data_IF_333507092870
#
_entry.id   IF_333507092870
#
_cell.length_a   1.000
_cell.length_b   1.000
_cell.length_c   1.000
_cell.angle_alpha   90.00
_cell.angle_beta   90.00
_cell.angle_gamma   90.00
#
_symmetry.space_group_name_H-M   'P 1'
#
loop_
_entity.id
_entity.type
_entity.pdbx_description
1 polymer ?
#
# COMPACT_ATOMS: atom_id res chain seq x y z
N UNK A 1 -23.59 -24.48 -13.90
CA UNK A 1 -22.59 -23.80 -13.41
C UNK A 1 -21.15 -23.99 -14.41
N UNK A 2 -20.73 -23.18 -14.74
CA UNK A 2 -19.78 -22.75 -15.69
C UNK A 2 -18.23 -23.28 -15.16
N UNK A 3 -17.72 -24.63 -15.65
CA UNK A 3 -16.65 -24.83 -14.53
C UNK A 3 -15.94 -23.82 -14.90
N UNK A 4 -15.10 -23.35 -14.23
CA UNK A 4 -13.33 -22.28 -14.44
C UNK A 4 -12.69 -22.88 -15.23
N UNK A 5 -12.22 -22.78 -16.26
CA UNK A 5 -11.02 -23.17 -16.74
C UNK A 5 -9.87 -23.07 -16.08
N UNK A 6 -8.60 -23.90 -15.84
CA UNK A 6 -7.58 -23.52 -15.39
C UNK A 6 -6.67 -22.61 -15.93
N UNK A 7 -5.87 -22.14 -15.12
CA UNK A 7 -4.81 -20.88 -15.72
C UNK A 7 -4.14 -21.32 -16.30
N UNK A 8 -3.99 -20.90 -17.80
CA UNK A 8 -2.47 -21.47 -18.10
C UNK A 8 -1.84 -21.10 -18.52
N UNK A 9 -1.44 -19.37 -17.70
CA UNK A 9 0.02 -19.04 -17.35
C UNK A 9 0.11 -18.82 -15.85
N UNK A 10 1.62 -18.93 -15.53
CA UNK A 10 1.97 -19.09 -14.08
C UNK A 10 3.01 -18.16 -14.52
N UNK A 11 3.27 -17.56 -13.16
CA UNK A 11 4.62 -16.62 -12.89
C UNK A 11 4.40 -15.71 -12.16
N UNK A 12 5.58 -14.64 -11.31
CA UNK A 12 5.64 -13.62 -10.97
C UNK A 12 6.24 -12.52 -12.02
N UNK A 13 5.46 -11.42 -11.44
CA UNK A 13 6.57 -10.22 -12.43
C UNK A 13 6.12 -9.21 -11.37
N UNK A 14 6.98 -8.25 -11.58
CA UNK A 14 7.18 -7.03 -10.79
C UNK A 14 6.88 -5.65 -11.69
N UNK A 15 5.94 -5.27 -11.17
CA UNK A 15 5.37 -3.56 -11.83
C UNK A 15 5.52 -2.29 -10.90
N UNK A 16 5.90 -1.80 -11.73
CA UNK A 16 6.03 -0.13 -11.10
C UNK A 16 4.51 0.46 -11.42
N UNK A 17 4.27 0.67 -10.39
CA UNK A 17 2.51 1.20 -10.44
C UNK A 17 2.53 2.65 -10.17
N UNK A 18 2.01 3.10 -11.40
CA UNK A 18 1.94 4.67 -11.74
C UNK A 18 1.01 5.20 -10.47
N UNK A 19 1.04 6.41 -10.18
CA UNK A 19 -0.12 7.27 -9.78
C UNK A 19 -1.01 7.23 -10.08
N UNK A 20 -2.26 7.32 -9.59
CA UNK A 20 -3.61 7.37 -9.89
C UNK A 20 -4.38 5.92 -9.84
N UNK A 21 -3.52 4.62 -9.73
CA UNK A 21 -4.37 3.58 -10.10
C UNK A 21 -4.01 2.90 -8.59
N UNK A 22 -5.18 2.04 -8.68
CA UNK A 22 -5.19 1.42 -7.39
C UNK A 22 -4.40 0.15 -7.55
N UNK A 23 -3.91 -0.57 -6.76
CA UNK A 23 -3.41 -1.97 -6.67
C UNK A 23 -4.28 -3.11 -7.56
N UNK A 24 -5.46 -3.01 -7.43
CA UNK A 24 -6.47 -3.54 -7.82
C UNK A 24 -6.42 -3.48 -9.79
N UNK A 25 -6.21 -1.77 -9.84
CA UNK A 25 -6.62 -1.75 -11.45
C UNK A 25 -5.49 -2.27 -12.24
N UNK A 26 -4.30 -2.19 -11.53
CA UNK A 26 -2.70 -3.19 -12.47
C UNK A 26 -2.87 -4.54 -12.65
N UNK A 27 -3.91 -5.17 -11.44
CA UNK A 27 -4.48 -6.46 -11.45
C UNK A 27 -5.32 -6.63 -13.18
N UNK A 28 -6.36 -5.54 -12.87
CA UNK A 28 -7.26 -5.67 -14.35
C UNK A 28 -6.86 -5.74 -15.11
N UNK A 29 -6.16 -4.76 -15.08
CA UNK A 29 -5.06 -4.36 -16.72
C UNK A 29 -4.49 -5.96 -17.14
N UNK A 30 -3.50 -6.36 -16.29
CA UNK A 30 -2.63 -7.47 -16.11
C UNK A 30 -3.78 -8.63 -16.96
N UNK A 31 -5.10 -8.78 -16.24
CA UNK A 31 -6.20 -10.06 -16.81
C UNK A 31 -6.57 -9.63 -18.03
N UNK A 32 -6.81 -8.67 -18.51
CA UNK A 32 -6.93 -8.46 -19.62
C UNK A 32 -5.97 -8.82 -20.62
N UNK A 33 -4.26 -8.59 -20.73
CA UNK A 33 -3.45 -8.46 -21.00
C UNK A 33 -3.37 -10.05 -21.11
N UNK A 34 -3.13 -10.65 -20.65
CA UNK A 34 -3.14 -12.23 -20.49
C UNK A 34 -3.89 -13.71 -20.40
N UNK A 35 -5.08 -12.79 -20.71
CA UNK A 35 -6.20 -13.29 -21.12
C UNK A 35 -6.71 -14.17 -19.54
N UNK A 36 -6.18 -14.11 -18.55
CA UNK A 36 -5.89 -14.62 -17.19
C UNK A 36 -6.33 -14.13 -16.47
N UNK A 37 -7.82 -14.93 -15.48
CA UNK A 37 -8.85 -14.54 -14.59
C UNK A 37 -7.46 -14.26 -12.93
N UNK A 38 -6.95 -15.63 -12.69
CA UNK A 38 -6.37 -16.14 -11.28
C UNK A 38 -4.87 -14.95 -11.77
N UNK A 39 -4.95 -13.79 -11.34
CA UNK A 39 -4.15 -12.57 -10.94
C UNK A 39 -4.26 -12.00 -9.65
N UNK A 40 -3.22 -12.08 -9.03
CA UNK A 40 -3.61 -11.19 -7.54
C UNK A 40 -1.94 -10.44 -7.36
N UNK A 41 -2.23 -9.34 -6.11
CA UNK A 41 -1.10 -8.69 -5.57
C UNK A 41 -0.15 -9.24 -4.17
N UNK A 42 0.37 -8.39 -4.03
CA UNK A 42 1.05 -8.95 -3.06
C UNK A 42 1.48 -7.45 -2.08
N UNK A 43 0.35 -7.21 -1.31
CA UNK A 43 0.46 -5.97 -0.86
C UNK A 43 -0.12 -4.45 -1.60
N UNK A 44 -1.21 -3.97 -0.40
CA UNK A 44 -1.81 -2.60 -1.20
C UNK A 44 -1.32 -1.44 -1.57
N UNK A 45 -0.68 -1.07 -2.57
CA UNK A 45 -0.47 0.66 -2.60
C UNK A 45 -1.66 1.27 -2.88
N UNK A 46 -1.28 2.68 -2.15
CA UNK A 46 -2.70 3.53 -2.42
C UNK A 46 -2.67 3.94 -4.03
N UNK A 47 -3.58 4.76 -4.19
CA UNK A 47 -3.53 5.23 -5.59
C UNK A 47 -2.33 6.32 -6.12
N UNK A 48 -2.40 7.45 -5.32
CA UNK A 48 -0.73 8.16 -4.94
C UNK A 48 0.01 7.60 -4.83
N UNK A 49 0.64 6.40 -4.19
CA UNK A 49 2.02 6.17 -4.30
C UNK A 49 2.00 5.40 -5.37
N UNK A 50 3.63 5.49 -5.69
CA UNK A 50 4.17 4.69 -6.80
C UNK A 50 4.76 3.65 -6.55
N UNK A 51 5.14 2.40 -7.16
CA UNK A 51 6.42 1.91 -6.81
C UNK A 51 6.27 0.35 -6.93
N UNK A 52 6.84 -0.71 -6.43
CA UNK A 52 6.88 -2.17 -6.64
C UNK A 52 5.49 -2.65 -6.27
N UNK A 53 5.07 -3.32 -7.52
CA UNK A 53 4.00 -3.69 -7.06
C UNK A 53 4.41 -5.55 -7.17
N UNK A 54 4.27 -6.16 -6.35
CA UNK A 54 4.64 -7.85 -6.71
C UNK A 54 3.55 -8.58 -6.95
N UNK A 55 3.47 -9.11 -8.58
CA UNK A 55 1.97 -9.61 -9.13
C UNK A 55 2.38 -11.06 -8.91
N UNK A 56 1.27 -12.09 -8.99
CA UNK A 56 1.18 -13.35 -9.22
C UNK A 56 0.30 -13.66 -9.99
N UNK A 57 0.45 -14.42 -11.21
CA UNK A 57 -0.18 -14.58 -12.12
C UNK A 57 -0.57 -16.34 -11.86
N UNK A 58 -1.68 -17.52 -12.35
CA UNK A 58 -2.05 -18.62 -12.03
C UNK A 58 -1.80 -19.27 -10.90
N UNK A 59 -1.06 -20.44 -10.73
CA UNK A 59 -0.96 -20.73 -9.63
C UNK A 59 0.03 -20.52 -8.36
N UNK A 60 1.10 -19.48 -9.19
CA UNK A 60 1.88 -18.41 -8.16
C UNK A 60 1.00 -17.66 -7.72
N UNK A 61 -0.10 -17.39 -7.83
CA UNK A 61 -0.98 -16.72 -6.54
C UNK A 61 -0.99 -17.29 -5.11
N UNK A 62 -0.75 -18.85 -5.10
CA UNK A 62 -0.52 -19.22 -3.73
C UNK A 62 0.90 -18.57 -2.97
N UNK A 63 1.54 -18.46 -3.49
CA UNK A 63 2.56 -17.64 -3.34
C UNK A 63 2.57 -16.54 -2.71
N UNK A 64 1.31 -15.67 -2.93
CA UNK A 64 1.13 -14.22 -2.21
C UNK A 64 1.48 -14.32 -0.98
N UNK A 65 0.71 -15.14 -0.27
CA UNK A 65 0.92 -15.49 1.19
C UNK A 65 1.94 -14.76 1.89
N UNK A 66 2.98 -15.38 1.05
CA UNK A 66 4.75 -15.49 1.85
C UNK A 66 5.12 -13.90 1.45
N UNK A 67 4.79 -13.52 0.30
CA UNK A 67 5.41 -12.21 -0.22
C UNK A 67 4.46 -10.94 0.69
N UNK A 68 3.43 -11.68 0.63
CA UNK A 68 3.06 -10.15 1.79
C UNK A 68 3.05 -9.89 3.02
N UNK A 69 3.74 -10.97 3.84
CA UNK A 69 4.74 -10.76 4.97
C UNK A 69 6.22 -10.74 4.63
N UNK A 70 6.50 -9.93 3.56
CA UNK A 70 7.90 -9.96 3.38
C UNK A 70 8.05 -8.01 3.83
N UNK A 71 9.70 -7.54 4.48
CA UNK A 71 9.67 -6.48 4.80
C UNK A 71 9.57 -5.25 3.38
N UNK A 72 8.91 -4.12 3.75
CA UNK A 72 8.83 -3.30 2.84
C UNK A 72 9.32 -1.98 3.14
N UNK A 73 9.65 -0.92 2.27
CA UNK A 73 10.46 0.16 2.36
C UNK A 73 9.59 1.22 1.33
N UNK A 74 9.41 1.94 2.18
CA UNK A 74 8.39 3.10 1.71
C UNK A 74 9.44 4.67 1.79
N UNK A 75 9.60 5.33 0.96
CA UNK A 75 9.92 6.66 0.64
C UNK A 75 9.04 7.92 0.75
N UNK A 76 8.45 8.66 1.59
CA UNK A 76 7.43 9.21 1.90
C UNK A 76 7.86 10.94 2.33
N UNK A 77 6.64 11.85 2.39
CA UNK A 77 6.93 13.45 2.80
C UNK A 77 5.90 13.45 3.65
N UNK A 78 6.63 14.00 4.65
CA UNK A 78 5.96 14.16 6.00
C UNK A 78 5.52 16.02 6.26
N UNK A 79 4.52 16.36 6.00
CA UNK A 79 4.30 17.95 6.17
C UNK A 79 3.37 17.61 7.41
N UNK A 80 4.32 18.58 8.59
CA UNK A 80 4.12 19.01 9.68
C UNK A 80 3.50 20.27 9.89
N UNK A 81 3.07 19.98 10.87
CA UNK A 81 1.67 21.53 11.29
C UNK A 81 0.44 21.29 10.50
N UNK A 82 0.21 20.57 10.25
CA UNK A 82 -1.18 19.75 9.49
C UNK A 82 -1.82 18.59 9.44
N UNK A 83 -3.00 18.52 10.28
CA UNK A 83 -3.96 17.30 10.36
C UNK A 83 -4.57 17.21 9.26
N UNK A 84 -5.16 15.91 8.84
CA UNK A 84 -6.25 15.37 8.20
C UNK A 84 -7.02 14.49 8.47
N UNK A 85 -8.45 13.81 8.35
CA UNK A 85 -9.10 13.10 8.62
C UNK A 85 -8.87 11.48 8.54
N UNK A 86 -7.48 11.95 7.11
CA UNK A 86 -7.44 10.42 6.73
C UNK A 86 -5.88 10.30 7.19
N UNK A 87 -4.77 11.16 7.84
CA UNK A 87 -3.55 11.20 7.53
C UNK A 87 -2.95 11.26 6.79
N UNK A 88 -3.27 11.90 5.78
CA UNK A 88 -2.74 11.25 4.29
C UNK A 88 -3.38 13.05 3.50
N UNK A 89 -2.40 13.19 2.91
CA UNK A 89 -2.96 14.85 1.69
C UNK A 89 -4.13 14.74 0.84
N UNK A 90 -4.92 13.89 0.98
CA UNK A 90 -6.35 13.54 0.30
C UNK A 90 -7.44 14.13 1.49
N UNK A 91 -7.26 13.83 2.64
CA UNK A 91 -7.92 14.18 3.62
C UNK A 91 -8.50 15.79 4.38
N UNK A 92 -9.67 16.26 4.57
CA UNK A 92 -9.69 17.50 4.79
C UNK A 92 -8.74 17.79 6.07
N UNK A 93 -8.21 19.09 6.15
CA UNK A 93 -7.60 19.58 7.51
C UNK A 93 -8.63 19.54 8.59
N UNK A 94 -7.90 18.93 9.68
CA UNK A 94 -8.77 18.56 10.98
C UNK A 94 -8.10 20.05 11.93
N UNK A 95 -6.90 20.53 12.02
CA UNK A 95 -6.10 20.80 12.89
C UNK A 95 -4.73 21.65 12.35
N UNK A 96 -4.61 22.89 12.52
CA UNK A 96 -3.13 23.47 12.39
C UNK A 96 -2.15 23.90 13.37
N UNK A 97 -1.00 23.83 13.71
CA UNK A 97 0.04 23.64 14.43
C UNK A 97 1.06 24.59 14.00
N UNK A 98 1.43 25.61 14.74
CA UNK A 98 2.84 26.21 14.58
C UNK A 98 3.94 25.21 14.96
N UNK A 99 4.76 25.28 13.15
CA UNK A 99 6.07 24.18 13.71
C UNK A 99 6.97 25.04 13.45
N UNK A 100 7.45 26.96 13.87
CA UNK A 100 8.84 27.76 13.15
C UNK A 100 9.43 27.44 13.88
N UNK A 101 9.25 26.46 15.06
CA UNK A 101 10.48 25.96 16.55
C UNK A 101 10.91 24.68 16.28
N UNK A 102 10.46 23.75 15.28
CA UNK A 102 10.74 22.22 15.10
C UNK A 102 11.60 22.44 14.60
N UNK A 103 12.93 22.15 14.81
CA UNK A 103 14.06 21.45 14.43
C UNK A 103 14.16 19.73 13.65
N UNK A 104 14.97 19.71 12.88
CA UNK A 104 15.37 18.53 12.35
C UNK A 104 15.82 17.50 13.60
N UNK A 105 16.42 17.78 14.63
CA UNK A 105 17.01 16.84 15.87
C UNK A 105 15.73 16.99 16.28
N UNK A 106 14.42 17.57 16.85
CA UNK A 106 13.37 17.40 17.60
C UNK A 106 12.53 15.93 16.60
N UNK A 107 12.92 16.31 15.30
CA UNK A 107 12.37 15.26 14.63
C UNK A 107 13.03 14.01 14.73
N UNK A 108 14.29 13.67 14.55
CA UNK A 108 14.79 12.52 14.49
C UNK A 108 14.68 12.21 16.20
N UNK A 109 15.19 13.04 17.00
CA UNK A 109 14.48 12.36 18.07
C UNK A 109 13.05 11.53 18.47
N UNK A 110 11.78 11.72 18.19
CA UNK A 110 10.47 11.92 18.14
C UNK A 110 10.80 10.26 17.51
N UNK A 111 10.91 10.21 16.25
CA UNK A 111 11.69 9.26 15.55
C UNK A 111 12.02 8.00 16.10
N UNK A 112 13.26 8.12 17.01
CA UNK A 112 13.90 7.15 17.73
C UNK A 112 13.48 6.99 18.96
N UNK A 113 12.56 7.40 19.51
CA UNK A 113 12.13 7.20 20.82
C UNK A 113 10.58 6.28 20.62
N UNK A 114 9.85 6.71 19.14
CA UNK A 114 8.55 6.23 19.26
C UNK A 114 8.25 5.65 17.61
N UNK A 115 9.18 5.30 17.12
CA UNK A 115 8.62 4.71 15.40
C UNK A 115 9.94 3.87 15.32
N UNK A 116 10.69 3.48 15.99
CA UNK A 116 11.64 2.84 15.81
C UNK A 116 11.40 0.87 16.46
N UNK A 117 10.92 -0.15 15.67
CA UNK A 117 11.15 -1.36 16.69
C UNK A 117 9.60 -1.87 16.19
N UNK A 118 8.55 -2.40 17.08
CA UNK A 118 7.74 -3.00 16.99
C UNK A 118 6.93 -2.02 17.83
N UNK A 119 5.60 -1.37 16.76
CA UNK A 119 4.83 -0.62 17.50
C UNK A 119 3.29 -0.47 17.13
N UNK A 120 2.87 -0.17 18.14
CA UNK A 120 1.32 -0.67 17.71
C UNK A 120 0.83 0.61 16.91
N UNK A 121 -0.10 0.91 16.09
CA UNK A 121 -0.36 1.59 15.34
C UNK A 121 -2.11 1.30 15.07
N UNK A 122 -2.94 2.29 15.60
CA UNK A 122 -4.50 2.78 15.42
C UNK A 122 -4.85 3.54 14.10
N UNK A 123 -4.83 2.54 13.48
CA UNK A 123 -5.22 2.93 11.96
C UNK A 123 -5.94 3.83 11.82
N UNK A 124 -6.31 5.43 11.11
CA UNK A 124 -7.64 6.02 10.94
C UNK A 124 -8.31 5.58 10.15
N UNK A 125 -9.92 6.07 10.50
CA UNK A 125 -11.02 5.78 10.24
C UNK A 125 -11.45 5.34 8.60
N UNK A 126 -10.48 6.17 7.89
CA UNK A 126 -10.26 5.69 6.73
C UNK A 126 -9.42 4.65 6.33
N UNK A 127 -8.94 3.83 6.34
CA UNK A 127 -8.12 2.83 6.11
C UNK A 127 -8.22 1.47 5.04
N UNK A 128 -7.82 1.08 4.47
CA UNK A 128 -7.97 -0.42 3.65
C UNK A 128 -7.82 -1.52 4.56
N UNK A 129 -7.52 -1.45 5.80
CA UNK A 129 -8.08 -2.19 6.58
C UNK A 129 -9.43 -2.15 6.92
N UNK A 130 -9.80 -3.50 6.74
CA UNK A 130 -11.15 -3.49 7.72
C UNK A 130 -11.36 -4.66 8.86
N UNK A 131 -11.90 -3.45 9.82
CA UNK A 131 -11.94 -4.32 11.46
C UNK A 131 -13.39 -4.24 11.42
N UNK A 132 -14.04 -5.49 11.47
CA UNK A 132 -15.73 -6.43 11.98
C UNK A 132 -16.44 -5.81 10.64
N UNK A 133 -15.92 -6.02 9.62
CA UNK A 133 -16.55 -5.84 8.05
C UNK A 133 -16.70 -4.70 7.69
#
# INVERSE_FOLDING_TARGET
MARRQPPTVHGVCIVDKPVGMTSHDVVGQLRKRFSERQIGHAGTLDPDATGVLVIAVGMATRLLQFATASTKTYIGEVVLGTETSSLDAAGEVTATHDMSEVTLEDVQRVVAENLLGEIDQIPPMVSAIKVDG
#
